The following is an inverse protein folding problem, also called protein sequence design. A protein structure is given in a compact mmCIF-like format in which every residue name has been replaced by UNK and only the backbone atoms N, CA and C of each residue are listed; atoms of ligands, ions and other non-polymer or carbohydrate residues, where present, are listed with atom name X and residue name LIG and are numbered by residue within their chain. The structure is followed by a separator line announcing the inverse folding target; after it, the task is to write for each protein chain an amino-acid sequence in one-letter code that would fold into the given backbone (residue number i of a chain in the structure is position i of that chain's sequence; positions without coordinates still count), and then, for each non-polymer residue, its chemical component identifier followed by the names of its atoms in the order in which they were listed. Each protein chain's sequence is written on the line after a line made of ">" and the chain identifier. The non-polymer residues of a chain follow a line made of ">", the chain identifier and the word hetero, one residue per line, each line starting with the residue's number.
data_IF_939224250631
#
_entry.id   IF_939224250631
#
_cell.length_a   1.000
_cell.length_b   1.000
_cell.length_c   1.000
_cell.angle_alpha   90.00
_cell.angle_beta   90.00
_cell.angle_gamma   90.00
#
_symmetry.space_group_name_H-M   'P 1'
#
loop_
_entity.id
_entity.type
_entity.pdbx_description
1 polymer ?
#
# COMPACT_ATOMS: atom_id res chain seq x y z
N UNK A 1 -22.21 -39.64 21.40
CA UNK A 1 -22.02 -38.14 20.49
C UNK A 1 -20.62 -37.92 20.15
N UNK A 2 -20.00 -37.90 18.94
CA UNK A 2 -18.69 -37.29 18.64
C UNK A 2 -18.94 -35.67 17.89
N UNK A 3 -18.29 -35.22 18.13
CA UNK A 3 -18.28 -33.78 17.81
C UNK A 3 -18.17 -33.74 16.52
N UNK A 4 -18.91 -33.10 15.33
CA UNK A 4 -17.96 -32.60 13.61
C UNK A 4 -16.71 -32.30 13.61
N UNK A 5 -15.93 -33.25 13.28
CA UNK A 5 -14.47 -32.46 12.87
C UNK A 5 -14.60 -31.74 11.53
N UNK A 6 -14.23 -30.33 12.12
CA UNK A 6 -14.32 -29.11 10.72
C UNK A 6 -13.20 -29.78 9.94
N UNK A 7 -13.43 -29.87 9.00
CA UNK A 7 -12.52 -29.87 7.45
C UNK A 7 -12.06 -28.82 6.98
N UNK A 8 -10.76 -28.45 7.49
CA UNK A 8 -10.01 -27.40 6.90
C UNK A 8 -9.77 -27.62 5.30
N UNK A 9 -9.99 -26.85 4.48
CA UNK A 9 -10.13 -26.24 3.17
C UNK A 9 -9.00 -25.74 2.57
N UNK A 10 -8.10 -26.39 1.66
CA UNK A 10 -7.01 -25.34 0.95
C UNK A 10 -7.55 -24.61 -0.25
N UNK A 11 -8.01 -23.54 -0.18
CA UNK A 11 -8.21 -22.43 -1.33
C UNK A 11 -7.08 -22.44 -1.99
N UNK A 12 -7.34 -22.63 -3.36
CA UNK A 12 -5.74 -22.59 -4.28
C UNK A 12 -6.27 -20.94 -5.27
N UNK A 13 -5.21 -20.31 -4.49
CA UNK A 13 -5.84 -18.94 -5.37
C UNK A 13 -4.59 -19.61 -6.48
N UNK A 14 -5.12 -19.08 -7.79
CA UNK A 14 -3.99 -18.92 -9.07
C UNK A 14 -3.64 -17.40 -9.18
N UNK A 15 -2.63 -16.75 -9.36
CA UNK A 15 -2.07 -15.68 -10.10
C UNK A 15 -1.85 -16.01 -11.03
N UNK A 16 -1.97 -15.40 -12.19
CA UNK A 16 -1.43 -15.33 -13.97
C UNK A 16 -0.47 -14.18 -13.79
N UNK A 17 0.42 -13.89 -14.08
CA UNK A 17 1.19 -12.52 -14.42
C UNK A 17 1.32 -12.90 -16.15
N UNK A 18 0.32 -12.32 -17.15
CA UNK A 18 0.53 -12.26 -18.13
C UNK A 18 1.68 -10.68 -18.90
N UNK A 19 1.72 -10.49 -20.15
CA UNK A 19 3.14 -9.39 -20.46
C UNK A 19 1.65 -7.89 -21.08
N UNK A 20 2.80 -7.42 -21.61
CA UNK A 20 1.29 -6.38 -22.40
C UNK A 20 0.93 -6.70 -23.46
N UNK A 21 0.88 -7.97 -24.05
CA UNK A 21 0.23 -8.48 -25.01
C UNK A 21 -1.04 -9.39 -24.51
N UNK A 22 -1.12 -10.04 -23.36
CA UNK A 22 -2.03 -10.76 -22.59
C UNK A 22 -0.97 -12.05 -22.91
N UNK A 23 0.35 -12.45 -23.06
CA UNK A 23 0.94 -13.91 -23.18
C UNK A 23 1.10 -14.00 -21.68
N UNK A 24 0.76 -15.48 -21.28
CA UNK A 24 0.50 -15.76 -20.15
C UNK A 24 2.61 -16.10 -19.93
N UNK A 25 2.86 -15.36 -18.54
CA UNK A 25 4.55 -15.44 -18.50
C UNK A 25 4.76 -16.48 -17.46
N UNK A 26 3.62 -16.32 -16.21
CA UNK A 26 4.09 -17.19 -15.21
C UNK A 26 2.52 -17.26 -15.02
N UNK A 27 2.41 -18.56 -14.39
CA UNK A 27 1.07 -18.92 -13.57
C UNK A 27 1.78 -19.63 -12.00
N UNK A 28 1.41 -18.86 -11.19
CA UNK A 28 1.64 -19.03 -9.27
C UNK A 28 0.29 -19.48 -8.68
N UNK A 29 0.82 -20.26 -7.64
CA UNK A 29 -0.10 -20.75 -6.65
C UNK A 29 -0.11 -19.67 -5.10
N UNK A 30 -0.69 -19.46 -4.59
CA UNK A 30 -0.99 -19.10 -3.22
C UNK A 30 -1.99 -19.91 -3.00
N UNK A 31 -1.55 -20.56 -1.52
CA UNK A 31 -2.28 -21.52 -0.67
C UNK A 31 -3.49 -20.69 0.39
N UNK A 32 -4.52 -20.37 0.64
CA UNK A 32 -4.87 -19.68 1.12
C UNK A 32 -6.05 -21.34 2.60
N UNK A 33 -6.23 -20.76 3.89
CA UNK A 33 -6.97 -21.62 4.63
C UNK A 33 -8.64 -21.00 4.74
N UNK A 34 -9.26 -21.49 4.20
CA UNK A 34 -11.00 -20.77 4.13
C UNK A 34 -11.48 -22.53 4.66
N UNK A 35 -12.90 -21.99 4.94
CA UNK A 35 -14.02 -23.04 5.18
C UNK A 35 -14.72 -23.20 3.80
N UNK A 36 -14.70 -22.29 3.17
CA UNK A 36 -15.53 -22.68 2.13
C UNK A 36 -15.07 -23.65 0.98
N UNK A 37 -16.23 -23.83 0.12
CA UNK A 37 -15.73 -24.58 -1.06
C UNK A 37 -15.84 -24.28 -2.07
N UNK A 38 -15.18 -23.51 -2.62
CA UNK A 38 -15.06 -22.82 -3.83
C UNK A 38 -13.88 -23.18 -5.01
N UNK A 39 -14.39 -23.05 -6.36
CA UNK A 39 -13.52 -23.80 -7.16
C UNK A 39 -12.10 -22.69 -7.67
N UNK A 40 -11.16 -22.93 -8.03
CA UNK A 40 -10.21 -22.18 -8.10
C UNK A 40 -10.06 -20.65 -8.78
N UNK A 41 -10.52 -19.94 -8.29
CA UNK A 41 -10.25 -18.21 -9.48
C UNK A 41 -9.28 -18.23 -9.64
N UNK A 42 -8.92 -18.03 -11.10
CA UNK A 42 -7.40 -17.74 -11.92
C UNK A 42 -7.69 -16.00 -11.65
N UNK A 43 -6.70 -15.55 -11.30
CA UNK A 43 -6.45 -13.57 -11.38
C UNK A 43 -5.15 -13.09 -11.88
N UNK A 44 -5.63 -12.57 -12.94
CA UNK A 44 -4.83 -12.17 -14.08
C UNK A 44 -4.30 -10.54 -13.52
N UNK A 45 -2.90 -10.73 -12.73
CA UNK A 45 -2.38 -8.90 -12.76
C UNK A 45 -1.55 -8.61 -13.66
N UNK A 46 -1.63 -7.47 -13.80
CA UNK A 46 -1.01 -7.14 -15.10
C UNK A 46 -0.07 -5.53 -14.87
N UNK A 47 -0.72 -4.92 -13.39
CA UNK A 47 0.04 -3.50 -13.11
C UNK A 47 0.60 -3.82 -11.52
N UNK A 48 2.28 -3.14 -11.81
CA UNK A 48 2.89 -2.92 -10.81
C UNK A 48 1.99 -2.62 -9.14
N UNK A 49 1.02 -2.01 -9.34
CA UNK A 49 0.55 -1.15 -8.13
C UNK A 49 -0.37 -2.31 -7.35
N UNK A 50 -1.26 -3.14 -8.45
CA UNK A 50 -2.08 -4.16 -7.90
C UNK A 50 -1.26 -4.83 -7.20
N UNK A 51 0.15 -5.80 -7.99
CA UNK A 51 0.66 -6.75 -7.43
C UNK A 51 1.40 -6.13 -5.70
N UNK A 52 2.07 -4.74 -5.72
CA UNK A 52 2.36 -4.53 -5.04
C UNK A 52 1.41 -4.46 -3.51
N UNK A 53 0.18 -3.51 -3.57
CA UNK A 53 -0.77 -4.06 -2.63
C UNK A 53 -1.08 -4.95 -2.68
N UNK A 54 -1.27 -5.90 -3.50
CA UNK A 54 -1.80 -7.54 -3.24
C UNK A 54 -0.57 -8.25 -2.55
N UNK A 55 0.64 -8.08 -1.97
CA UNK A 55 1.27 -8.47 -1.66
C UNK A 55 1.93 -7.85 0.29
N UNK A 56 2.57 -6.70 -0.41
CA UNK A 56 2.83 -6.05 0.82
C UNK A 56 4.23 -6.03 0.68
N UNK A 57 4.47 -5.89 -0.20
CA UNK A 57 6.50 -5.73 -0.76
C UNK A 57 7.00 -4.58 -0.50
N UNK A 58 8.01 -4.37 0.24
CA UNK A 58 8.67 -3.51 0.40
C UNK A 58 10.02 -3.35 -1.01
N UNK A 59 9.96 -2.54 -1.80
CA UNK A 59 11.14 -2.75 -2.68
C UNK A 59 11.09 -0.89 -3.73
N UNK A 60 12.16 -1.03 -4.37
CA UNK A 60 12.51 -0.52 -5.28
C UNK A 60 12.62 -0.70 -6.73
N UNK A 61 12.16 0.47 -7.45
CA UNK A 61 11.86 -0.05 -9.02
C UNK A 61 12.54 1.42 -9.38
N UNK A 62 13.49 0.91 -10.76
CA UNK A 62 14.50 2.01 -11.42
C UNK A 62 13.19 2.77 -12.19
N UNK A 63 13.25 3.80 -12.20
CA UNK A 63 12.48 4.57 -13.06
C UNK A 63 13.02 4.70 -15.23
N UNK A 64 13.72 4.19 -15.00
CA UNK A 64 14.51 4.25 -16.62
C UNK A 64 14.43 2.85 -16.98
N UNK A 65 14.80 1.89 -16.41
CA UNK A 65 14.29 0.50 -16.71
C UNK A 65 12.85 0.38 -17.48
N UNK A 66 12.66 -0.78 -18.91
CA UNK A 66 11.79 -1.01 -18.98
C UNK A 66 10.37 -1.80 -18.25
N UNK A 67 9.30 -1.85 -18.47
CA UNK A 67 8.06 -2.54 -17.51
C UNK A 67 8.57 -3.72 -17.66
N UNK A 68 8.98 -4.65 -18.64
CA UNK A 68 9.86 -6.03 -18.32
C UNK A 68 10.56 -6.58 -17.57
N UNK A 69 12.04 -5.22 -17.56
CA UNK A 69 12.57 -5.35 -16.36
C UNK A 69 12.05 -5.05 -14.95
N UNK A 70 11.31 -4.29 -15.19
CA UNK A 70 10.79 -3.65 -13.68
C UNK A 70 9.78 -5.09 -13.62
N UNK A 71 8.70 -5.53 -14.22
CA UNK A 71 8.09 -7.12 -13.52
C UNK A 71 8.59 -7.89 -12.90
N UNK A 72 10.07 -8.10 -13.94
CA UNK A 72 11.18 -9.14 -13.69
C UNK A 72 11.30 -8.95 -11.98
N UNK A 73 11.93 -7.55 -11.84
CA UNK A 73 12.80 -7.38 -10.27
C UNK A 73 11.21 -7.76 -9.58
N UNK A 74 9.83 -6.81 -9.62
CA UNK A 74 8.84 -7.45 -8.91
C UNK A 74 8.55 -9.12 -8.22
N UNK A 75 8.76 -10.02 -9.89
CA UNK A 75 8.83 -11.26 -9.47
C UNK A 75 10.04 -11.75 -8.44
N UNK A 76 11.01 -11.27 -8.80
CA UNK A 76 12.45 -11.71 -8.33
C UNK A 76 12.43 -11.39 -6.63
N UNK A 77 11.85 -10.56 -6.34
CA UNK A 77 11.92 -10.15 -4.82
C UNK A 77 10.41 -10.78 -4.61
N UNK A 78 9.63 -11.34 -5.37
CA UNK A 78 8.11 -12.06 -4.67
C UNK A 78 8.70 -13.36 -4.28
N UNK A 79 9.05 -13.79 -5.49
CA UNK A 79 9.83 -15.50 -5.41
C UNK A 79 11.26 -15.54 -4.65
N UNK A 80 12.26 -14.68 -4.53
CA UNK A 80 13.69 -14.78 -4.21
C UNK A 80 13.06 -14.39 -2.04
N UNK A 81 14.40 -14.23 -1.60
CA UNK A 81 14.38 -13.91 -0.39
C UNK A 81 13.93 -12.60 -0.16
N UNK A 82 12.90 -12.33 0.24
CA UNK A 82 12.10 -11.11 0.36
C UNK A 82 13.00 -10.48 1.86
N UNK A 83 12.91 -9.23 1.32
CA UNK A 83 13.76 -8.16 2.75
C UNK A 83 12.81 -7.15 3.02
N UNK A 84 12.82 -7.24 4.72
CA UNK A 84 12.23 -5.80 4.83
C UNK A 84 12.07 -4.26 4.57
N UNK A 85 13.26 -4.15 4.06
CA UNK A 85 14.08 -2.79 3.52
C UNK A 85 15.39 -2.31 4.02
N UNK A 86 15.13 -0.84 4.38
CA UNK A 86 16.13 -0.60 5.06
C UNK A 86 15.11 0.17 6.56
N UNK A 87 16.19 0.35 7.65
CA UNK A 87 15.56 0.85 8.62
C UNK A 87 16.76 1.79 9.04
N UNK A 88 16.47 3.14 9.38
CA UNK A 88 17.29 4.62 9.70
C UNK A 88 16.43 5.16 10.78
N UNK A 89 17.05 5.73 12.01
CA UNK A 89 16.16 6.72 12.67
C UNK A 89 14.67 6.34 13.35
N UNK A 90 14.14 4.80 13.22
CA UNK A 90 12.94 4.30 12.94
C UNK A 90 12.24 4.68 11.75
N UNK A 91 12.37 5.21 10.59
CA UNK A 91 11.90 5.50 9.06
C UNK A 91 12.58 4.39 8.55
N UNK A 92 11.66 3.69 8.01
CA UNK A 92 11.41 2.55 6.85
C UNK A 92 11.93 2.62 5.80
N UNK A 93 12.27 2.43 4.58
CA UNK A 93 12.84 2.52 3.30
C UNK A 93 12.71 1.28 2.67
N UNK A 94 12.93 1.49 1.22
CA UNK A 94 12.74 0.37 0.03
C UNK A 94 13.81 -0.29 0.40
N UNK A 95 15.07 0.45 0.53
CA UNK A 95 16.36 -0.15 1.00
C UNK A 95 17.53 1.34 1.20
N UNK A 96 18.29 0.89 1.12
CA UNK A 96 19.61 1.96 1.75
C UNK A 96 19.95 2.95 1.23
N UNK A 97 19.83 2.59 -0.14
CA UNK A 97 19.63 4.21 -1.40
C UNK A 97 18.16 5.36 -1.26
N UNK A 98 17.48 4.14 -0.96
CA UNK A 98 15.72 5.04 -1.32
C UNK A 98 15.88 5.87 -0.58
N UNK A 99 14.97 7.19 -1.29
CA UNK A 99 15.05 8.49 -0.25
C UNK A 99 13.42 8.51 0.33
N UNK A 100 12.85 7.45 -0.08
CA UNK A 100 11.14 7.01 0.53
C UNK A 100 10.74 6.56 1.22
N UNK A 101 10.55 7.64 2.47
CA UNK A 101 10.18 6.59 3.67
C UNK A 101 9.33 6.54 5.02
N UNK A 102 8.63 5.68 5.69
CA UNK A 102 7.51 5.75 6.77
C UNK A 102 8.42 5.77 8.06
N UNK A 103 6.98 6.41 8.76
CA UNK A 103 7.24 6.08 10.09
C UNK A 103 5.69 6.15 11.02
N UNK A 104 6.30 5.27 11.78
CA UNK A 104 4.35 4.97 12.41
C UNK A 104 4.43 5.89 13.86
N UNK A 105 3.51 6.45 14.13
CA UNK A 105 3.48 7.44 15.40
C UNK A 105 1.70 7.28 16.36
N UNK A 106 1.95 6.92 17.44
CA UNK A 106 0.92 6.59 18.48
C UNK A 106 0.91 8.04 19.39
N UNK A 107 0.08 8.55 18.94
CA UNK A 107 0.17 10.39 19.10
C UNK A 107 0.92 11.28 18.67
N UNK A 108 1.74 11.62 19.40
CA UNK A 108 3.07 12.42 18.55
C UNK A 108 4.28 11.09 19.12
N UNK A 109 4.23 9.84 19.25
CA UNK A 109 5.52 9.42 20.10
C UNK A 109 5.45 8.24 18.65
N UNK A 110 7.05 8.40 18.13
CA UNK A 110 7.76 7.54 17.38
C UNK A 110 7.62 6.30 17.70
N UNK A 111 7.02 4.78 16.89
CA UNK A 111 6.98 3.53 17.83
C UNK A 111 8.12 2.85 16.95
N UNK A 112 8.28 1.52 17.77
CA UNK A 112 9.48 0.79 17.34
C UNK A 112 9.19 0.28 16.40
N UNK A 113 10.63 0.08 15.15
CA UNK A 113 10.13 -0.98 13.98
C UNK A 113 11.18 -1.83 14.18
N UNK A 114 10.52 -2.99 14.52
CA UNK A 114 10.89 -4.39 14.02
C UNK A 114 11.33 -5.20 13.06
N UNK A 115 12.60 -5.11 12.49
CA UNK A 115 12.64 -6.24 11.15
C UNK A 115 12.55 -7.98 11.96
N UNK A 116 12.05 -8.43 10.74
CA UNK A 116 12.20 -9.93 10.88
C UNK A 116 13.06 -10.07 9.23
N UNK A 117 12.99 -11.35 8.76
CA UNK A 117 13.77 -11.72 7.46
C UNK A 117 13.33 -11.07 6.23
N UNK A 118 11.90 -11.31 6.33
CA UNK A 118 11.24 -10.33 5.29
C UNK A 118 10.27 -9.00 5.44
N UNK A 119 9.79 -9.15 6.92
CA UNK A 119 8.73 -7.95 6.91
C UNK A 119 9.18 -6.69 8.34
N UNK A 120 9.26 -5.63 7.93
CA UNK A 120 9.39 -4.96 9.02
C UNK A 120 7.89 -4.67 9.95
N UNK A 121 7.96 -4.45 11.26
CA UNK A 121 6.59 -4.77 12.16
C UNK A 121 6.74 -4.00 13.03
N UNK A 122 5.20 -2.96 13.40
CA UNK A 122 5.24 -2.18 14.09
C UNK A 122 3.94 -2.58 15.41
N UNK A 123 4.47 -3.12 16.54
CA UNK A 123 3.64 -3.37 17.51
C UNK A 123 2.42 -2.63 17.60
N UNK A 124 1.13 -2.56 17.31
CA UNK A 124 -0.06 -2.15 18.16
C UNK A 124 -0.79 -2.92 18.94
N UNK A 125 -1.68 -1.80 19.41
CA UNK A 125 -2.84 -2.59 20.75
C UNK A 125 -4.16 -2.11 19.97
N UNK A 126 -5.37 -2.82 20.28
CA UNK A 126 -6.62 -1.99 20.14
C UNK A 126 -6.76 -1.21 20.69
N UNK A 127 -7.50 0.13 20.62
CA UNK A 127 -7.59 1.22 20.76
C UNK A 127 -6.68 2.20 20.76
N UNK A 128 -5.65 1.70 20.23
CA UNK A 128 -4.88 2.81 20.02
C UNK A 128 -5.03 3.48 18.15
N UNK A 129 -5.00 5.13 18.66
CA UNK A 129 -5.25 5.70 17.34
C UNK A 129 -3.19 6.21 17.08
N UNK A 130 -3.42 5.98 15.68
CA UNK A 130 -1.62 6.24 14.95
C UNK A 130 -2.05 6.79 13.58
N UNK A 131 -0.88 7.65 13.36
CA UNK A 131 -0.48 8.25 12.09
C UNK A 131 0.51 7.99 11.42
N UNK A 132 1.18 8.25 10.71
CA UNK A 132 1.83 8.00 9.63
C UNK A 132 2.98 9.14 8.72
N UNK A 133 3.97 9.12 9.68
CA UNK A 133 4.81 10.07 8.58
C UNK A 133 5.56 9.88 7.56
N UNK A 134 5.11 10.34 6.42
CA UNK A 134 5.66 9.92 4.84
C UNK A 134 6.68 11.26 4.59
N UNK A 135 7.85 10.25 4.34
CA UNK A 135 9.34 11.27 4.45
C UNK A 135 9.60 10.93 2.51
N UNK A 136 9.90 12.42 2.16
CA UNK A 136 10.25 12.54 0.65
C UNK A 136 11.66 13.34 0.95
N UNK A 137 12.91 12.17 0.67
CA UNK A 137 14.30 13.13 0.75
C UNK A 137 14.80 13.49 -0.71
N UNK A 138 13.81 12.99 -2.11
CA UNK A 138 14.57 13.64 -2.81
C UNK A 138 14.27 14.82 -3.49
N UNK A 139 14.75 15.48 -4.89
CA UNK A 139 14.74 16.85 -5.15
C UNK A 139 14.10 17.08 -6.17
N UNK A 140 12.76 16.25 -5.93
CA UNK A 140 11.25 16.28 -6.67
C UNK A 140 10.19 15.86 -5.98
N UNK A 141 9.14 16.71 -6.17
CA UNK A 141 7.63 16.46 -5.10
C UNK A 141 7.17 15.20 -5.45
N UNK A 142 6.76 14.45 -4.42
CA UNK A 142 6.48 12.82 -4.68
C UNK A 142 4.81 12.58 -3.90
N UNK A 143 3.97 11.93 -5.31
CA UNK A 143 2.81 11.48 -5.18
C UNK A 143 2.78 10.46 -4.20
N UNK A 144 2.40 10.24 -3.25
CA UNK A 144 2.04 9.08 -2.64
C UNK A 144 0.51 8.31 -2.39
N UNK A 145 0.47 7.11 -2.83
CA UNK A 145 -0.99 6.58 -2.71
C UNK A 145 -0.92 5.73 -1.20
N UNK A 146 -1.16 5.83 -0.29
CA UNK A 146 -1.26 5.43 0.99
C UNK A 146 -2.20 4.41 0.93
N UNK A 147 -2.25 3.08 1.41
CA UNK A 147 -3.26 2.18 2.17
C UNK A 147 -2.92 1.27 3.39
N UNK A 148 -3.93 1.11 3.54
CA UNK A 148 -3.79 0.81 5.50
C UNK A 148 -4.48 -0.80 5.08
N UNK A 149 -3.81 -1.91 5.67
CA UNK A 149 -4.67 -3.08 4.91
C UNK A 149 -4.73 -3.38 3.05
N UNK A 150 -4.69 -2.00 2.93
CA UNK A 150 -5.01 -2.48 1.18
C UNK A 150 -5.65 -1.18 0.80
N UNK A 151 -6.61 -0.58 1.86
CA UNK A 151 -7.38 0.08 1.56
C UNK A 151 -7.01 1.34 0.94
N UNK A 152 -7.61 2.25 -0.24
CA UNK A 152 -6.33 3.54 0.01
C UNK A 152 -7.35 4.53 1.05
N UNK A 153 -6.25 4.93 1.26
CA UNK A 153 -6.98 6.17 2.56
C UNK A 153 -7.80 7.10 2.03
N UNK A 154 -8.53 7.44 0.72
CA UNK A 154 -9.18 8.26 -0.03
C UNK A 154 -10.78 7.30 0.12
N UNK A 155 -10.43 6.12 0.36
CA UNK A 155 -11.98 5.22 0.09
C UNK A 155 -13.20 5.96 0.91
N UNK A 156 -12.73 6.93 1.78
CA UNK A 156 -14.14 7.63 2.98
C UNK A 156 -13.94 8.77 2.25
N UNK A 157 -13.59 9.55 1.42
CA UNK A 157 -13.78 10.43 1.00
C UNK A 157 -15.38 11.18 0.77
N UNK A 158 -16.07 12.32 0.97
CA UNK A 158 -17.23 12.67 0.66
C UNK A 158 -17.26 13.19 -0.85
N UNK A 159 -15.56 13.67 -1.45
CA UNK A 159 -15.39 14.52 -2.67
C UNK A 159 -15.51 13.14 -3.79
N UNK A 160 -16.43 13.05 -4.08
CA UNK A 160 -16.48 12.27 -5.50
C UNK A 160 -16.28 13.02 -6.51
N UNK A 161 -16.01 12.18 -8.40
CA UNK A 161 -15.99 12.53 -9.52
C UNK A 161 -17.53 11.98 -9.71
N UNK A 162 -17.79 12.73 -11.03
CA UNK A 162 -19.54 12.11 -11.57
C UNK A 162 -19.66 10.45 -11.79
N UNK A 163 -18.68 9.20 -11.57
CA UNK A 163 -18.88 8.18 -11.02
C UNK A 163 -18.77 7.72 -9.87
N UNK A 164 -18.80 8.89 -9.13
CA UNK A 164 -18.40 7.88 -7.64
C UNK A 164 -17.46 7.37 -7.15
N UNK A 165 -16.32 7.45 -7.64
CA UNK A 165 -14.91 7.69 -7.47
C UNK A 165 -14.20 8.98 -6.76
N UNK A 166 -13.49 8.80 -5.71
CA UNK A 166 -12.53 9.38 -4.96
C UNK A 166 -12.03 10.80 -6.15
N UNK A 167 -12.54 11.97 -5.70
CA UNK A 167 -11.46 12.43 -6.71
C UNK A 167 -10.04 12.92 -6.56
N UNK A 168 -9.65 12.15 -5.84
CA UNK A 168 -7.51 12.19 -5.07
C UNK A 168 -7.88 10.77 -4.26
N UNK A 169 -5.85 10.11 -4.74
CA UNK A 169 -5.74 9.08 -5.38
C UNK A 169 -4.70 9.31 -4.31
N UNK A 170 -3.55 10.46 -4.70
CA UNK A 170 -2.74 10.83 -4.04
C UNK A 170 -2.44 11.61 -2.84
N UNK A 171 -1.79 11.43 -1.62
CA UNK A 171 -1.16 12.88 -0.78
C UNK A 171 0.10 13.58 -1.70
N UNK A 172 0.36 14.72 -1.70
CA UNK A 172 1.58 15.17 -2.22
C UNK A 172 2.84 15.58 -1.20
N UNK A 173 3.62 15.36 -1.15
CA UNK A 173 5.11 15.55 0.14
C UNK A 173 6.29 16.35 -1.12
N UNK A 174 6.46 17.41 -0.73
CA UNK A 174 7.79 18.26 -1.52
C UNK A 174 8.66 17.67 -1.07
N UNK A 175 9.54 18.27 -1.98
CA UNK A 175 10.74 17.88 -2.27
C UNK A 175 11.65 18.07 -1.51
N UNK A 176 12.49 16.83 -0.12
CA UNK A 176 13.26 17.42 0.98
C UNK A 176 12.41 17.58 1.93
N UNK A 177 10.90 17.22 2.10
CA UNK A 177 9.99 17.23 3.06
C UNK A 177 9.30 16.22 3.15
N UNK A 178 8.66 16.17 4.82
CA UNK A 178 7.99 14.89 5.21
C UNK A 178 6.24 15.70 5.63
N UNK A 179 5.94 14.68 5.68
CA UNK A 179 3.91 14.82 5.73
C UNK A 179 3.45 14.15 7.03
N UNK A 180 2.71 14.24 7.84
CA UNK A 180 2.02 13.91 8.92
C UNK A 180 0.72 13.33 8.24
N UNK A 181 0.05 11.89 7.61
CA UNK A 181 -1.30 11.44 7.41
C UNK A 181 -1.73 11.11 8.53
N UNK A 182 -2.63 11.74 9.33
CA UNK A 182 -3.45 11.25 9.92
C UNK A 182 -4.47 10.40 10.87
N UNK A 183 -5.52 10.01 9.28
CA UNK A 183 -6.72 9.27 9.17
C UNK A 183 -6.66 9.06 7.49
N UNK A 184 -7.83 8.46 7.34
CA UNK A 184 -8.78 8.76 6.17
C UNK A 184 -9.05 9.83 5.68
N UNK A 185 -8.71 10.28 4.63
CA UNK A 185 -9.62 11.56 3.77
C UNK A 185 -11.04 11.40 3.57
N UNK A 186 -11.52 12.82 4.30
CA UNK A 186 -13.06 12.53 4.04
C UNK A 186 -13.14 14.14 3.27
N UNK A 187 -12.10 15.01 3.61
CA UNK A 187 -12.71 16.03 3.20
C UNK A 187 -11.44 16.80 3.25
N UNK A 188 -11.08 18.18 2.49
CA UNK A 188 -10.15 19.11 2.50
C UNK A 188 -9.84 19.73 3.90
N UNK A 189 -11.36 19.64 5.07
CA UNK A 189 -10.78 20.44 6.40
C UNK A 189 -10.86 19.07 7.69
N UNK A 190 -10.96 17.78 7.42
CA UNK A 190 -11.72 16.25 8.24
C UNK A 190 -10.82 15.37 7.53
N UNK A 191 -10.38 14.90 8.52
CA UNK A 191 -10.54 13.45 8.27
C UNK A 191 -10.80 12.53 9.42
N UNK A 192 -11.05 11.52 9.08
CA UNK A 192 -10.72 10.12 10.14
C UNK A 192 -10.03 9.45 10.86
N UNK A 193 -9.52 9.48 11.91
CA UNK A 193 -8.38 9.14 12.57
C UNK A 193 -8.05 7.63 12.33
N UNK A 194 -6.90 6.90 12.12
CA UNK A 194 -6.16 5.63 11.91
C UNK A 194 -6.74 5.27 13.69
N UNK A 195 -7.62 4.29 13.77
CA UNK A 195 -7.78 3.45 14.97
C UNK A 195 -7.79 2.02 14.94
N UNK A 196 -6.94 1.20 15.30
CA UNK A 196 -6.65 -0.28 15.73
C UNK A 196 -8.45 -0.74 16.42
N UNK A 197 -9.12 -1.37 15.51
CA UNK A 197 -10.31 -1.96 16.09
C UNK A 197 -10.13 -3.60 16.34
N UNK A 198 -11.11 -4.60 16.19
CA UNK A 198 -11.30 -5.87 16.07
C UNK A 198 -11.77 -5.68 14.37
N UNK A 199 -10.92 -6.92 14.21
CA UNK A 199 -11.35 -7.57 12.39
C UNK A 199 -12.28 -7.27 12.12
N UNK A 200 -13.75 -7.73 12.81
CA UNK A 200 -15.20 -7.84 12.52
C UNK A 200 -15.38 -6.24 12.28
N UNK A 201 -15.00 -4.96 13.03
CA UNK A 201 -15.35 -3.51 13.00
C UNK A 201 -14.16 -2.70 12.24
N UNK A 202 -13.39 -3.31 11.74
CA UNK A 202 -12.24 -2.94 10.51
C UNK A 202 -13.09 -2.48 9.43
N UNK A 203 -13.24 -0.89 8.48
CA UNK A 203 -13.74 -0.87 7.23
C UNK A 203 -13.31 -1.80 6.39
N UNK A 204 -12.06 -2.97 6.40
CA UNK A 204 -12.33 -4.05 5.51
C UNK A 204 -13.71 -4.89 5.84
N UNK A 205 -14.24 -4.95 7.08
CA UNK A 205 -15.31 -5.56 7.13
C UNK A 205 -16.24 -5.06 6.66
N UNK A 206 -16.48 -3.41 6.70
CA UNK A 206 -17.37 -2.43 6.28
C UNK A 206 -17.16 -2.63 4.55
N UNK A 207 -16.29 -2.45 4.33
CA UNK A 207 -16.30 -2.82 2.57
C UNK A 207 -16.66 -4.53 2.62
N UNK A 208 -16.17 -5.13 3.15
CA UNK A 208 -16.74 -6.85 2.65
C UNK A 208 -15.74 -7.40 2.10
N UNK A 209 -14.35 -6.80 2.56
CA UNK A 209 -13.11 -7.18 1.78
C UNK A 209 -12.11 -7.67 3.35
N UNK A 210 -11.43 -8.30 3.11
CA UNK A 210 -11.04 -9.01 4.66
C UNK A 210 -9.63 -10.10 4.16
N UNK A 211 -8.78 -10.27 3.27
CA UNK A 211 -7.84 -10.52 3.24
C UNK A 211 -6.29 -10.48 3.46
N UNK A 212 -5.99 -9.03 4.19
CA UNK A 212 -4.53 -8.64 4.17
C UNK A 212 -5.08 -7.33 5.81
N UNK A 213 -5.79 -8.15 6.92
CA UNK A 213 -5.56 -7.45 8.06
C UNK A 213 -3.96 -6.97 8.49
N UNK A 214 -3.90 -6.14 9.13
CA UNK A 214 -2.41 -5.61 9.89
C UNK A 214 -1.17 -5.11 8.85
N UNK A 215 -1.72 -4.37 7.56
CA UNK A 215 -0.42 -3.82 6.49
C UNK A 215 -1.16 -2.71 5.87
N UNK A 216 0.18 -1.49 6.80
CA UNK A 216 0.35 -0.53 5.93
C UNK A 216 1.24 -0.37 4.67
N UNK A 217 1.06 0.14 3.53
CA UNK A 217 1.48 0.34 2.65
C UNK A 217 1.85 1.60 2.18
N UNK A 218 2.98 2.23 1.83
CA UNK A 218 2.86 3.87 0.92
C UNK A 218 4.31 3.23 -0.68
N UNK A 219 2.90 3.54 -1.78
CA UNK A 219 3.34 3.44 -2.86
C UNK A 219 4.02 5.00 -3.15
N UNK A 220 5.11 4.95 -3.90
CA UNK A 220 5.89 5.97 -4.54
C UNK A 220 5.74 6.75 -5.75
N UNK A 221 5.40 7.49 -6.35
CA UNK A 221 5.74 7.84 -7.42
C UNK A 221 6.48 9.29 -7.73
N UNK A 222 6.63 9.77 -8.82
CA UNK A 222 7.22 11.22 -8.86
C UNK A 222 6.05 12.28 -9.58
N UNK A 223 6.01 13.30 -8.60
CA UNK A 223 5.18 14.64 -9.11
C UNK A 223 5.56 15.24 -9.51
N UNK A 224 4.76 16.22 -10.80
CA UNK A 224 5.41 17.85 -11.10
C UNK A 224 4.25 18.59 -11.48
N UNK A 225 4.45 20.17 -10.93
CA UNK A 225 3.32 20.86 -11.48
C UNK A 225 2.60 20.70 -13.08
N UNK A 226 1.77 20.38 -13.45
CA UNK A 226 1.18 20.21 -14.65
C UNK A 226 1.59 21.01 -16.14
N UNK A 227 2.24 20.58 -17.08
CA UNK A 227 3.09 21.16 -18.12
C UNK A 227 4.32 21.76 -17.80
N UNK A 228 5.04 21.11 -16.45
CA UNK A 228 6.17 21.41 -16.34
C UNK A 228 7.11 20.77 -16.39
N UNK A 229 8.09 20.29 -17.30
CA UNK A 229 9.27 19.10 -17.39
C UNK A 229 9.22 18.05 -16.08
N UNK A 230 9.14 16.98 -16.17
CA UNK A 230 9.42 16.05 -15.38
C UNK A 230 10.78 15.91 -14.94
N UNK A 231 11.08 15.01 -13.63
CA UNK A 231 12.34 14.55 -13.47
C UNK A 231 13.13 13.88 -14.49
N UNK A 232 14.77 14.43 -14.40
CA UNK A 232 15.54 13.87 -15.34
C UNK A 232 15.34 12.71 -16.29
N UNK A 233 15.53 11.46 -14.97
CA UNK A 233 15.26 9.71 -14.84
C UNK A 233 14.11 9.05 -15.21
N UNK A 234 12.55 10.40 -15.18
CA UNK A 234 11.22 9.56 -15.31
C UNK A 234 11.25 9.42 -17.00
N UNK A 235 10.35 8.53 -17.40
CA UNK A 235 10.42 7.88 -18.28
C UNK A 235 9.01 8.22 -18.65
N UNK A 236 8.64 9.13 -19.90
CA UNK A 236 7.46 9.77 -20.52
C UNK A 236 6.33 8.44 -21.38
N UNK A 237 6.06 7.95 -20.70
CA UNK A 237 5.28 6.86 -21.57
C UNK A 237 4.80 5.54 -20.78
N UNK A 238 3.91 5.73 -20.07
CA UNK A 238 2.69 4.89 -19.29
C UNK A 238 1.95 4.79 -18.20
N UNK A 239 0.97 5.35 -18.64
CA UNK A 239 -0.29 5.78 -17.48
C UNK A 239 -0.65 4.49 -17.03
N UNK A 240 -0.19 4.00 -15.33
CA UNK A 240 -0.44 2.61 -15.05
C UNK A 240 -1.89 3.01 -14.11
N UNK A 241 -2.72 2.17 -14.72
CA UNK A 241 -3.88 2.00 -14.07
C UNK A 241 -4.45 2.24 -12.85
N UNK A 242 -4.86 2.66 -11.79
CA UNK A 242 -5.07 2.47 -10.36
C UNK A 242 -5.95 1.00 -10.24
N UNK A 243 -5.96 0.40 -8.84
CA UNK A 243 -6.58 0.02 -8.57
C UNK A 243 -7.42 -0.26 -6.86
N UNK A 244 -7.96 -0.87 -6.69
CA UNK A 244 -9.02 -1.03 -5.21
C UNK A 244 -8.91 -2.59 -4.90
N UNK A 245 -8.34 -2.49 -3.50
CA UNK A 245 -9.03 -3.32 -2.78
C UNK A 245 -8.37 -3.24 -1.20
N UNK A 246 -9.48 -3.46 0.28
CA UNK A 246 -9.42 -3.73 1.36
C UNK A 246 -8.11 -3.67 2.37
N UNK A 247 -8.38 -3.42 3.41
CA UNK A 247 -9.02 -2.16 4.21
C UNK A 247 -8.99 -2.58 5.78
N UNK A 248 -9.13 -0.94 6.36
CA UNK A 248 -9.10 -0.84 7.76
C UNK A 248 -9.69 0.12 8.61
N UNK A 249 -10.56 0.64 9.62
CA UNK A 249 -11.04 0.84 10.20
C UNK A 249 -11.33 2.53 10.42
N UNK A 250 -12.14 3.15 10.55
CA UNK A 250 -12.49 4.26 10.89
C UNK A 250 -12.75 5.31 12.57
N UNK A 251 -11.85 5.96 12.75
CA UNK A 251 -11.33 6.75 14.07
C UNK A 251 -12.56 7.96 13.72
N UNK A 252 -12.25 8.82 15.32
CA UNK A 252 -12.90 9.85 15.29
C UNK A 252 -12.39 10.94 14.53
N UNK A 253 -13.37 11.59 13.66
CA UNK A 253 -13.39 12.93 13.08
C UNK A 253 -12.89 14.18 13.84
N UNK A 254 -11.42 14.32 12.82
CA UNK A 254 -10.46 15.61 13.14
C UNK A 254 -10.34 16.70 12.39
N UNK A 255 -9.90 18.30 12.73
CA UNK A 255 -9.83 19.03 11.62
C UNK A 255 -8.76 18.48 11.09
N UNK A 256 -8.49 19.10 9.54
CA UNK A 256 -6.90 19.20 8.69
C UNK A 256 -7.33 19.85 7.85
N UNK A 257 -6.26 21.23 7.92
CA UNK A 257 -6.49 21.60 6.40
C UNK A 257 -5.86 21.66 5.13
N UNK A 258 -6.11 20.86 4.19
CA UNK A 258 -5.36 19.95 3.06
C UNK A 258 -6.12 21.07 1.57
N UNK A 259 -5.20 21.12 0.56
CA UNK A 259 -4.97 21.77 -0.75
C UNK A 259 -5.26 20.87 -1.51
N UNK A 260 -6.01 20.36 -2.08
CA UNK A 260 -6.42 19.48 -3.54
C UNK A 260 -5.92 20.44 -4.53
N UNK A 261 -4.50 20.00 -5.51
CA UNK A 261 -3.66 20.62 -6.48
C UNK A 261 -3.53 19.53 -7.26
N UNK A 262 -3.73 20.12 -8.85
CA UNK A 262 -2.92 19.57 -9.82
C UNK A 262 -1.88 19.00 -10.11
N UNK A 263 -1.58 17.87 -10.18
CA UNK A 263 -0.13 17.39 -10.83
C UNK A 263 -0.17 16.68 -11.54
N UNK A 264 1.29 16.62 -12.73
CA UNK A 264 1.28 15.17 -13.42
C UNK A 264 1.92 14.20 -12.69
N UNK A 265 2.23 13.00 -12.65
CA UNK A 265 2.55 11.73 -12.60
C UNK A 265 3.48 10.72 -12.44
N UNK A 266 4.12 10.00 -11.80
CA UNK A 266 5.23 9.33 -12.67
C UNK A 266 4.72 7.98 -12.77
N UNK A 267 6.05 7.21 -13.16
CA UNK A 267 6.18 5.68 -13.01
C UNK A 267 6.36 5.35 -11.40
N UNK A 268 5.55 4.13 -11.11
CA UNK A 268 6.34 3.65 -9.86
C UNK A 268 7.99 3.51 -9.28
N UNK A 269 8.07 4.36 -7.92
CA UNK A 269 9.30 4.13 -7.68
C UNK A 269 10.10 3.26 -6.14
N UNK A 270 9.20 3.42 -5.42
CA UNK A 270 9.16 3.01 -4.51
C UNK A 270 7.81 2.33 -3.79
N UNK A 271 7.88 1.08 -3.48
CA UNK A 271 6.89 0.92 -1.89
C UNK A 271 7.24 0.48 -0.80
N UNK A 272 6.88 0.85 -0.05
CA UNK A 272 7.33 0.64 1.78
C UNK A 272 5.86 0.04 2.41
N UNK A 273 6.10 -0.99 2.47
CA UNK A 273 5.13 -1.80 3.60
C UNK A 273 5.39 -2.62 4.84
N UNK A 274 5.02 -2.06 5.65
CA UNK A 274 4.91 -2.05 7.19
C UNK A 274 4.06 -2.76 8.04
N UNK A 275 4.10 -4.05 8.85
CA UNK A 275 2.91 -4.99 9.20
C UNK A 275 3.09 -4.02 10.44
N UNK A 276 1.76 -4.86 11.63
CA UNK A 276 1.13 -4.36 12.36
C UNK A 276 0.46 -5.37 13.58
N UNK A 277 0.22 -6.51 12.48
CA UNK A 277 -0.69 -7.35 13.49
C UNK A 277 0.91 -8.21 13.74
N UNK A 278 0.76 -9.31 14.93
CA UNK A 278 1.97 -9.47 15.23
C UNK A 278 2.83 -10.42 14.36
N UNK A 279 3.95 -10.82 14.56
CA UNK A 279 4.12 -12.15 13.59
C UNK A 279 4.55 -13.70 14.85
N UNK A 280 3.71 -13.56 16.12
CA UNK A 280 3.62 -14.67 17.11
C UNK A 280 2.05 -14.99 17.14
N UNK A 281 1.52 -15.54 16.31
CA UNK A 281 0.43 -16.62 16.70
C UNK A 281 0.67 -17.68 16.27
#
# INVERSE_FOLDING_TARGET
>A
PVAPSERQVAVRVTVTMVDQFDNPVTEFVAAGNTTDKRESEQITLQDEETITKLIGITTSLDPTASLRERNQHLRDQFTGAQQFGSIRDQMLFSDATSPFGIQLLVGDAVREIVPTQAFAYVALQEGETYSIRIHNQADFDAAVALSIDGISSFAFSAIHDPSGSPTSEYYLVPARSDITIRGWFRSTTDVHEFTVTPASESAAAQLKQTTKLGTITASFRAAWRHGSQPPRDEQVGTKGAGSQALGTGLGALIPQDSQVVQRDIGVLRSTVSLRYDRPDR
#
